data_IF_660400717032
#
_entry.id   IF_660400717032
#
_cell.length_a   1.000
_cell.length_b   1.000
_cell.length_c   1.000
_cell.angle_alpha   90.00
_cell.angle_beta   90.00
_cell.angle_gamma   90.00
#
_symmetry.space_group_name_H-M   'P 1'
#
loop_
_entity.id
_entity.type
_entity.pdbx_description
1 polymer ?
#
# COMPACT_ATOMS: atom_id res chain seq x y z
N UNK A 1 6.82 30.85 76.54
CA UNK A 1 5.63 30.09 75.66
C UNK A 1 4.89 30.97 75.62
N UNK A 2 4.94 31.66 74.50
CA UNK A 2 3.73 32.73 73.71
C UNK A 2 3.27 32.16 72.32
N UNK A 3 2.55 31.52 72.54
CA UNK A 3 1.58 30.83 71.05
C UNK A 3 1.29 31.97 70.51
N UNK A 4 1.65 32.81 69.26
CA UNK A 4 1.61 33.96 68.49
C UNK A 4 0.04 34.02 67.82
N UNK A 5 -0.76 33.41 67.93
CA UNK A 5 -2.32 33.78 67.26
C UNK A 5 -1.84 34.23 66.34
N UNK A 6 -1.80 33.15 64.86
CA UNK A 6 -2.19 33.82 63.39
C UNK A 6 -3.80 34.10 63.81
N UNK A 7 -4.18 35.57 62.89
CA UNK A 7 -5.50 35.94 62.83
C UNK A 7 -5.88 35.19 62.56
N UNK A 8 -7.56 34.67 62.50
CA UNK A 8 -8.14 34.23 61.85
C UNK A 8 -8.84 34.60 60.55
N UNK A 9 -8.34 35.96 60.39
CA UNK A 9 -8.46 36.94 58.87
C UNK A 9 -6.94 36.62 57.95
N UNK A 10 -6.31 36.22 58.48
CA UNK A 10 -5.51 35.67 57.45
C UNK A 10 -5.93 34.16 56.57
N UNK A 11 -6.22 33.37 57.57
CA UNK A 11 -6.68 32.11 57.34
C UNK A 11 -7.94 32.17 56.13
N UNK A 12 -9.17 32.96 56.30
CA UNK A 12 -10.18 33.70 55.72
C UNK A 12 -9.77 34.12 54.54
N UNK A 13 -9.03 34.78 54.53
CA UNK A 13 -8.52 35.67 52.82
C UNK A 13 -7.72 34.34 52.21
N UNK A 14 -6.87 33.85 52.73
CA UNK A 14 -5.99 31.90 52.45
C UNK A 14 -7.10 31.47 51.53
N UNK A 15 -8.22 30.78 52.17
CA UNK A 15 -9.09 29.90 51.83
C UNK A 15 -10.36 30.43 51.08
N UNK A 16 -10.62 32.06 51.22
CA UNK A 16 -11.19 32.83 50.21
C UNK A 16 -10.24 33.08 48.38
N UNK A 17 -8.68 33.18 48.65
CA UNK A 17 -7.93 33.03 47.62
C UNK A 17 -8.08 31.55 47.02
N UNK A 18 -7.96 30.88 47.60
CA UNK A 18 -7.74 29.56 47.01
C UNK A 18 -8.98 29.15 46.84
N UNK A 19 -9.84 29.52 46.84
CA UNK A 19 -11.78 29.06 46.52
C UNK A 19 -11.71 29.45 44.98
N UNK A 20 -11.13 31.83 44.91
CA UNK A 20 -11.34 32.09 44.04
C UNK A 20 -10.11 31.49 42.73
N UNK A 21 -9.03 30.56 43.15
CA UNK A 21 -8.09 30.28 42.35
C UNK A 21 -9.18 28.75 41.80
N UNK A 22 -9.23 28.30 42.45
CA UNK A 22 -9.72 27.26 41.89
C UNK A 22 -11.24 27.06 41.19
N UNK A 23 -11.86 28.29 41.47
CA UNK A 23 -13.17 29.05 40.57
C UNK A 23 -12.40 29.56 39.01
N UNK A 24 -11.76 30.13 39.10
CA UNK A 24 -10.64 30.40 38.11
C UNK A 24 -10.25 29.23 37.33
N UNK A 25 -9.48 28.47 37.88
CA UNK A 25 -9.09 26.99 37.26
C UNK A 25 -10.37 26.13 36.74
N UNK A 26 -11.21 25.79 37.39
CA UNK A 26 -12.45 25.49 37.02
C UNK A 26 -13.50 26.08 35.75
N UNK A 27 -13.10 27.36 35.96
CA UNK A 27 -13.68 28.42 34.43
C UNK A 27 -12.74 28.49 33.30
N UNK A 28 -11.69 28.40 33.97
CA UNK A 28 -10.16 28.59 32.49
C UNK A 28 -10.36 27.29 32.07
N UNK A 29 -10.35 26.04 32.47
CA UNK A 29 -10.88 25.11 31.39
C UNK A 29 -12.08 24.84 30.73
N UNK A 30 -13.17 25.84 30.45
CA UNK A 30 -13.78 25.96 29.46
C UNK A 30 -13.77 27.04 28.52
N UNK A 31 -12.41 27.60 28.78
CA UNK A 31 -12.10 28.79 27.91
C UNK A 31 -10.84 27.80 26.88
N UNK A 32 -10.16 27.10 27.13
CA UNK A 32 -9.82 26.10 25.95
C UNK A 32 -10.92 25.65 25.22
N UNK A 33 -10.49 26.16 23.90
CA UNK A 33 -11.69 25.67 22.76
C UNK A 33 -11.65 24.32 23.38
N UNK A 34 -12.83 23.12 24.14
CA UNK A 34 -12.96 22.34 23.85
C UNK A 34 -12.68 21.76 22.60
N UNK A 35 -10.99 21.08 22.54
CA UNK A 35 -10.67 20.05 21.07
C UNK A 35 -12.00 19.21 20.85
N UNK A 36 -12.46 19.78 19.80
CA UNK A 36 -13.90 18.50 19.77
C UNK A 36 -12.90 17.26 18.71
N UNK A 37 -12.17 16.69 19.67
CA UNK A 37 -12.10 15.74 19.20
C UNK A 37 -13.12 14.03 18.91
N UNK A 38 -13.21 14.41 17.60
CA UNK A 38 -14.04 13.23 16.47
C UNK A 38 -14.81 14.49 15.89
N UNK A 39 -14.78 15.54 15.52
CA UNK A 39 -15.23 16.64 14.54
C UNK A 39 -14.95 16.92 13.58
N UNK A 40 -14.61 16.74 12.43
CA UNK A 40 -13.75 16.98 11.07
C UNK A 40 -13.15 15.95 10.24
N UNK A 41 -12.41 16.22 9.58
CA UNK A 41 -11.71 15.16 9.37
C UNK A 41 -10.77 14.51 10.18
N UNK A 42 -10.26 13.25 9.98
CA UNK A 42 -9.32 12.62 10.98
C UNK A 42 -7.88 13.36 10.84
N UNK A 43 -7.57 14.05 12.02
CA UNK A 43 -6.06 13.90 12.96
C UNK A 43 -5.04 13.43 12.04
N UNK A 44 -3.65 13.36 12.30
CA UNK A 44 -2.87 12.36 12.38
C UNK A 44 -2.45 11.31 13.51
N UNK A 45 -3.10 12.01 14.57
CA UNK A 45 -2.45 11.48 15.81
C UNK A 45 -4.56 10.28 16.20
N UNK A 46 -5.61 10.73 15.51
CA UNK A 46 -6.49 9.53 15.62
C UNK A 46 -6.37 8.86 14.52
N UNK A 47 -5.40 9.14 13.31
CA UNK A 47 -4.75 7.90 12.64
C UNK A 47 -3.92 6.87 12.97
N UNK A 48 -2.99 7.64 13.80
CA UNK A 48 -1.94 6.68 14.16
C UNK A 48 -2.76 6.10 15.61
N UNK A 49 -3.88 5.98 16.46
CA UNK A 49 -3.91 5.60 17.11
C UNK A 49 -5.01 4.24 16.82
N UNK A 50 -5.83 4.29 15.55
CA UNK A 50 -6.13 3.13 14.92
C UNK A 50 -5.03 2.21 14.90
N UNK A 51 -4.22 2.72 13.91
CA UNK A 51 -3.01 1.85 13.81
C UNK A 51 -2.36 0.87 14.48
N UNK A 52 -2.12 1.70 15.85
CA UNK A 52 -1.93 1.15 16.91
C UNK A 52 -2.34 0.14 17.55
N UNK A 53 -3.98 0.40 17.74
CA UNK A 53 -5.02 -1.06 17.87
C UNK A 53 -5.28 -1.88 17.20
N UNK A 54 -4.77 -1.92 15.98
CA UNK A 54 -4.91 -3.04 14.69
C UNK A 54 -3.48 -3.80 14.94
N UNK A 55 -2.28 -2.86 14.95
CA UNK A 55 -0.67 -3.22 15.13
C UNK A 55 -0.23 -3.80 16.51
N UNK A 56 0.08 -3.08 17.08
CA UNK A 56 0.52 -3.08 18.66
C UNK A 56 -0.28 -3.77 19.56
N UNK A 57 -1.64 -3.06 19.27
CA UNK A 57 -2.34 -3.80 20.67
C UNK A 57 -2.94 -5.18 20.01
N UNK A 58 -3.26 -5.17 19.14
CA UNK A 58 -3.80 -6.45 18.35
C UNK A 58 -5.63 -6.82 19.16
N UNK A 59 -5.83 -5.43 18.74
CA UNK A 59 -7.61 -5.25 19.68
C UNK A 59 -8.35 -4.50 18.23
N UNK A 60 -8.72 -5.66 17.45
CA UNK A 60 -9.46 -5.30 16.24
C UNK A 60 -11.10 -4.49 16.61
N UNK A 61 -11.75 -5.34 17.83
CA UNK A 61 -13.13 -4.97 18.24
C UNK A 61 -13.16 -3.47 19.00
N UNK A 62 -11.76 -3.42 19.67
CA UNK A 62 -11.55 -1.84 20.14
C UNK A 62 -12.07 -0.81 19.03
N UNK A 63 -10.59 -1.28 17.82
CA UNK A 63 -11.26 -0.30 16.65
C UNK A 63 -12.20 -0.27 16.23
N UNK A 64 -12.74 -1.15 15.93
CA UNK A 64 -14.39 -0.94 15.18
C UNK A 64 -15.01 -0.37 15.80
N UNK A 65 -15.40 -0.55 17.41
CA UNK A 65 -16.27 0.48 18.27
C UNK A 65 -15.86 1.69 17.83
N UNK A 66 -14.79 2.15 18.54
CA UNK A 66 -13.98 3.39 18.19
C UNK A 66 -14.01 4.13 16.55
N UNK A 67 -13.77 3.48 15.88
CA UNK A 67 -14.06 3.67 13.92
C UNK A 67 -15.63 4.07 13.91
N UNK A 68 -16.58 3.02 14.12
CA UNK A 68 -18.07 3.06 13.83
C UNK A 68 -18.23 4.59 14.80
N UNK A 69 -18.00 4.99 16.17
CA UNK A 69 -18.68 6.23 16.16
C UNK A 69 -17.83 7.47 15.85
N UNK A 70 -16.56 6.95 15.72
CA UNK A 70 -16.03 8.48 14.41
C UNK A 70 -16.64 8.24 13.02
N UNK A 71 -16.88 7.54 12.24
CA UNK A 71 -17.75 7.59 10.91
C UNK A 71 -19.14 8.37 11.17
N UNK A 72 -19.97 8.69 12.31
CA UNK A 72 -21.18 9.14 12.84
C UNK A 72 -20.49 10.78 12.39
N UNK A 73 -19.56 11.71 12.48
CA UNK A 73 -19.07 12.77 12.72
C UNK A 73 -18.16 13.32 11.76
N UNK A 74 -17.08 12.36 10.96
CA UNK A 74 -16.37 12.33 9.97
C UNK A 74 -17.03 12.71 8.56
N UNK A 75 -15.71 13.98 7.60
CA UNK A 75 -16.35 14.23 6.60
C UNK A 75 -15.57 12.97 5.74
N UNK A 76 -16.57 13.30 4.36
CA UNK A 76 -16.42 12.19 3.12
C UNK A 76 -14.96 11.49 3.18
N UNK A 77 -14.11 12.27 2.78
CA UNK A 77 -12.26 11.52 2.87
C UNK A 77 -12.37 11.03 3.83
N UNK A 78 -11.78 11.20 5.12
CA UNK A 78 -11.80 10.44 6.35
C UNK A 78 -13.08 9.65 6.73
N UNK A 79 -13.98 9.34 6.49
CA UNK A 79 -14.98 8.16 6.44
C UNK A 79 -14.10 7.29 5.53
N UNK A 80 -13.73 7.60 4.18
CA UNK A 80 -13.22 6.56 2.95
C UNK A 80 -11.88 5.89 3.90
N UNK A 81 -11.13 6.75 4.84
CA UNK A 81 -10.00 5.78 5.24
C UNK A 81 -10.64 5.22 6.68
N UNK A 82 -11.70 5.69 7.11
CA UNK A 82 -12.37 4.70 8.44
C UNK A 82 -12.79 3.60 7.68
N UNK A 83 -13.17 3.18 6.46
CA UNK A 83 -13.49 2.12 5.93
C UNK A 83 -12.49 1.31 5.54
N UNK A 84 -11.55 1.97 5.05
CA UNK A 84 -10.09 1.28 5.12
C UNK A 84 -9.76 0.24 6.54
N UNK A 85 -9.59 1.31 7.53
CA UNK A 85 -9.07 0.69 8.91
C UNK A 85 -10.08 -0.90 9.10
N UNK A 86 -11.89 -0.44 8.38
CA UNK A 86 -12.71 -1.59 8.99
C UNK A 86 -12.27 -2.60 8.22
N UNK A 87 -11.44 -2.52 7.34
CA UNK A 87 -11.41 -3.78 6.82
C UNK A 87 -9.94 -4.15 7.10
N UNK A 88 -9.05 -3.78 7.89
CA UNK A 88 -7.56 -3.86 8.47
C UNK A 88 -7.97 -4.80 9.62
N UNK A 89 -9.32 -4.83 10.40
CA UNK A 89 -9.89 -5.19 11.67
C UNK A 89 -10.35 -6.19 11.38
N UNK A 90 -11.10 -6.58 9.77
CA UNK A 90 -10.70 -8.04 9.53
C UNK A 90 -9.54 -8.76 9.69
N UNK A 91 -8.85 -8.00 8.57
CA UNK A 91 -7.74 -8.97 8.17
C UNK A 91 -6.76 -9.07 9.72
N UNK A 92 -6.75 -8.27 10.90
CA UNK A 92 -6.42 -8.91 11.96
C UNK A 92 -7.04 -9.84 12.56
N UNK A 93 -8.23 -10.14 12.31
CA UNK A 93 -9.18 -11.40 12.75
C UNK A 93 -8.73 -12.45 12.33
N UNK A 94 -8.16 -12.77 10.97
CA UNK A 94 -7.79 -13.72 10.13
C UNK A 94 -8.77 -13.72 8.80
N UNK A 95 -9.67 -13.37 8.75
CA UNK A 95 -10.63 -13.30 7.98
C UNK A 95 -9.86 -12.90 6.68
N UNK A 96 -9.13 -13.28 5.57
CA UNK A 96 -8.34 -12.82 4.75
C UNK A 96 -8.73 -12.90 3.75
N UNK A 97 -10.47 -13.60 3.15
CA UNK A 97 -11.09 -13.86 2.80
C UNK A 97 -11.99 -12.49 2.21
N UNK A 98 -12.91 -11.84 3.43
CA UNK A 98 -13.98 -10.51 3.95
C UNK A 98 -12.72 -9.44 3.70
N UNK A 99 -11.29 -9.09 4.24
CA UNK A 99 -10.30 -8.22 4.08
C UNK A 99 -10.41 -8.14 2.60
N UNK A 100 -10.17 -8.65 1.50
CA UNK A 100 -10.03 -8.73 0.43
C UNK A 100 -11.02 -8.20 -0.28
N UNK A 101 -12.44 -9.29 -0.17
CA UNK A 101 -13.53 -8.17 -0.48
C UNK A 101 -14.13 -6.71 -0.52
N UNK A 102 -13.77 -6.91 1.11
CA UNK A 102 -13.41 -5.31 1.53
C UNK A 102 -12.51 -4.24 0.58
N UNK A 103 -11.37 -4.75 0.67
CA UNK A 103 -10.58 -3.25 -0.24
C UNK A 103 -10.79 -3.29 -1.45
N UNK A 104 -11.15 -4.34 -2.18
CA UNK A 104 -11.24 -4.23 -3.49
C UNK A 104 -13.02 -3.04 -3.87
N UNK A 105 -14.05 -3.52 -2.70
CA UNK A 105 -15.20 -2.80 -2.82
C UNK A 105 -14.65 -1.61 -2.64
N UNK A 106 -13.74 -0.97 -1.92
CA UNK A 106 -13.23 0.11 -1.02
C UNK A 106 -12.88 0.95 -2.41
N UNK A 107 -11.89 0.23 -3.24
CA UNK A 107 -10.88 0.66 -4.01
C UNK A 107 -11.57 1.30 -5.62
N UNK A 108 -12.74 0.47 -5.38
CA UNK A 108 -13.77 0.74 -6.60
C UNK A 108 -14.44 2.45 -6.26
N UNK A 109 -14.95 2.32 -4.97
CA UNK A 109 -15.95 3.36 -4.28
C UNK A 109 -15.27 4.63 -3.96
N UNK A 110 -14.15 4.43 -3.98
CA UNK A 110 -13.05 5.71 -3.40
C UNK A 110 -11.57 5.63 -4.40
N UNK A 111 -11.74 5.60 -5.59
CA UNK A 111 -10.34 5.33 -6.52
C UNK A 111 -9.18 6.39 -6.44
N UNK A 112 -9.53 7.43 -5.78
CA UNK A 112 -8.74 8.77 -5.81
C UNK A 112 -8.03 8.48 -4.37
N UNK A 113 -8.50 7.89 -3.43
CA UNK A 113 -8.31 7.36 -2.10
C UNK A 113 -6.87 6.97 -2.26
N UNK A 114 -5.93 7.57 -2.01
CA UNK A 114 -4.21 7.06 -1.56
C UNK A 114 -3.62 5.42 -0.98
N UNK A 115 -4.62 4.92 -0.16
CA UNK A 115 -5.21 3.65 -0.05
C UNK A 115 -5.50 2.65 -1.13
N UNK A 116 -6.24 3.12 -2.06
CA UNK A 116 -6.89 2.62 -3.30
C UNK A 116 -6.23 1.85 -3.98
N UNK A 117 -4.89 2.10 -4.50
CA UNK A 117 -3.56 2.09 -5.69
C UNK A 117 -3.66 0.92 -4.32
N UNK A 118 -2.76 1.07 -2.81
CA UNK A 118 -2.15 0.28 -2.16
C UNK A 118 -3.43 -1.38 -2.01
N UNK A 119 -4.18 -0.86 -2.30
CA UNK A 119 -5.63 -1.83 -1.90
C UNK A 119 -5.53 -3.23 -2.97
N UNK A 120 -5.26 -2.68 -4.02
CA UNK A 120 -5.84 -2.36 -5.42
C UNK A 120 -4.69 -3.88 -5.56
N UNK A 121 -3.55 -3.41 -5.18
CA UNK A 121 -2.11 -3.76 -5.31
C UNK A 121 -2.00 -5.47 -4.28
N UNK A 122 -2.71 -5.22 -2.82
CA UNK A 122 -2.47 -6.05 -2.09
C UNK A 122 -3.62 -7.48 -2.14
N UNK A 123 -4.74 -6.69 -3.38
CA UNK A 123 -5.84 -7.74 -3.50
C UNK A 123 -5.57 -8.83 -5.17
N UNK A 124 -4.02 -8.11 -5.77
CA UNK A 124 -3.20 -8.75 -6.97
C UNK A 124 -2.67 -9.53 -6.04
N UNK A 125 -1.90 -9.09 -5.29
CA UNK A 125 -1.12 -10.52 -4.32
C UNK A 125 -1.84 -11.52 -3.72
N UNK A 126 -3.16 -11.31 -3.37
CA UNK A 126 -3.59 -12.26 -2.75
C UNK A 126 -4.56 -12.99 -3.71
N UNK A 127 -4.73 -12.96 -4.89
CA UNK A 127 -4.95 -13.01 -6.43
C UNK A 127 -4.15 -14.41 -6.64
N UNK A 128 -2.73 -13.45 -6.50
CA UNK A 128 -1.60 -14.80 -7.44
C UNK A 128 -1.14 -15.98 -5.94
N UNK A 129 -1.62 -15.53 -4.57
CA UNK A 129 -1.88 -16.92 -4.14
C UNK A 129 -2.73 -18.02 -4.04
N UNK A 130 -3.78 -17.24 -4.28
CA UNK A 130 -5.38 -18.42 -4.70
C UNK A 130 -4.88 -19.17 -6.02
N UNK A 131 -4.19 -18.57 -6.93
CA UNK A 131 -3.81 -19.37 -8.18
C UNK A 131 -2.96 -19.78 -8.12
N UNK A 132 -1.83 -19.87 -7.22
CA UNK A 132 -0.86 -21.26 -6.98
C UNK A 132 -1.44 -21.82 -6.44
N UNK A 133 -2.65 -21.90 -5.40
CA UNK A 133 -3.45 -22.85 -4.49
C UNK A 133 -4.30 -23.91 -5.82
N UNK A 134 -5.15 -22.91 -7.05
CA UNK A 134 -5.15 -23.80 -8.10
C UNK A 134 -4.65 -24.26 -9.14
N UNK A 135 -3.19 -23.51 -9.16
CA UNK A 135 -2.69 -24.77 -9.68
C UNK A 135 -2.08 -25.64 -9.20
N UNK A 136 -1.35 -26.09 -7.81
CA UNK A 136 -1.63 -27.18 -7.10
C UNK A 136 -2.79 -28.25 -7.47
N UNK A 137 -3.45 -27.72 -6.98
CA UNK A 137 -5.20 -28.54 -7.48
C UNK A 137 -5.12 -29.16 -8.65
N UNK A 138 -4.94 -28.52 -9.13
CA UNK A 138 -4.95 -28.81 -11.34
C UNK A 138 -3.76 -29.96 -11.43
N UNK A 139 -2.49 -29.55 -10.16
CA UNK A 139 -1.12 -30.49 -10.39
C UNK A 139 -1.42 -32.14 -9.53
N UNK A 140 -2.17 -31.78 -8.94
CA UNK A 140 -2.63 -33.04 -7.81
C UNK A 140 -4.11 -33.81 -8.05
N UNK A 141 -4.98 -32.88 -9.34
CA UNK A 141 -6.32 -33.91 -9.27
C UNK A 141 -6.21 -35.62 -9.84
N UNK A 142 -6.73 -35.88 -9.46
CA UNK A 142 -7.17 -37.28 -9.60
C UNK A 142 -7.75 -37.80 -10.60
N UNK A 143 -8.63 -36.58 -11.41
CA UNK A 143 -9.59 -36.89 -12.34
C UNK A 143 -9.59 -35.16 -13.00
N UNK A 144 -9.40 -35.83 -14.62
CA UNK A 144 -9.23 -35.02 -15.52
C UNK A 144 -10.62 -33.67 -15.22
N UNK A 145 -12.20 -33.87 -14.83
CA UNK A 145 -12.45 -33.06 -14.54
C UNK A 145 -12.18 -32.11 -13.74
N UNK A 146 -11.87 -32.54 -12.66
CA UNK A 146 -11.32 -31.76 -11.49
C UNK A 146 -10.06 -31.13 -11.68
N UNK A 147 -8.90 -31.34 -12.81
CA UNK A 147 -7.92 -30.92 -13.18
C UNK A 147 -8.29 -29.79 -13.79
N UNK A 148 -9.51 -29.76 -15.30
CA UNK A 148 -9.86 -28.99 -15.87
C UNK A 148 -10.64 -27.77 -15.00
N UNK A 149 -11.35 -27.71 -13.99
CA UNK A 149 -12.32 -26.78 -12.88
C UNK A 149 -10.82 -26.01 -12.41
N UNK A 150 -9.70 -26.41 -11.78
CA UNK A 150 -8.70 -25.68 -11.52
C UNK A 150 -8.13 -25.41 -12.02
N UNK A 151 -7.90 -25.67 -13.58
CA UNK A 151 -6.77 -25.06 -14.45
C UNK A 151 -7.44 -24.08 -15.20
N UNK A 152 -9.39 -23.87 -15.11
CA UNK A 152 -10.02 -22.72 -15.56
C UNK A 152 -9.98 -21.60 -14.58
N UNK A 153 -9.72 -22.40 -13.20
CA UNK A 153 -9.73 -21.13 -11.88
C UNK A 153 -8.93 -20.65 -11.96
N UNK A 154 -7.33 -20.95 -12.10
CA UNK A 154 -6.12 -20.58 -12.00
C UNK A 154 -6.28 -19.65 -13.33
N UNK A 155 -6.63 -19.67 -14.69
CA UNK A 155 -6.76 -18.60 -15.58
C UNK A 155 -7.37 -17.44 -15.89
N UNK A 156 -9.04 -17.66 -14.94
CA UNK A 156 -9.46 -16.67 -14.70
C UNK A 156 -9.08 -16.00 -13.68
N UNK A 157 -8.50 -16.15 -12.72
CA UNK A 157 -7.44 -15.51 -11.35
C UNK A 157 -6.56 -14.54 -12.33
N UNK A 158 -5.73 -15.27 -13.07
CA UNK A 158 -4.73 -14.56 -14.14
C UNK A 158 -5.07 -13.62 -14.75
N UNK A 159 -6.41 -13.04 -15.50
CA UNK A 159 -6.97 -12.60 -16.40
C UNK A 159 -7.25 -11.70 -15.85
N UNK A 160 -8.51 -11.92 -14.69
CA UNK A 160 -9.50 -11.01 -14.48
C UNK A 160 -8.84 -9.99 -13.68
N UNK A 161 -8.11 -10.86 -12.81
CA UNK A 161 -7.99 -10.87 -10.81
C UNK A 161 -6.27 -10.25 -10.91
N UNK A 162 -5.65 -10.55 -11.45
CA UNK A 162 -4.03 -9.85 -11.50
C UNK A 162 -3.85 -9.49 -12.81
N UNK A 163 -4.02 -9.68 -14.37
CA UNK A 163 -3.17 -8.83 -15.21
C UNK A 163 -3.99 -8.05 -15.64
N UNK A 164 -5.52 -7.83 -15.55
CA UNK A 164 -6.16 -6.87 -16.09
C UNK A 164 -6.18 -5.71 -14.73
N UNK A 165 -5.92 -5.67 -13.44
CA UNK A 165 -5.64 -4.76 -12.57
C UNK A 165 -4.76 -4.13 -12.65
N UNK A 166 -3.40 -5.17 -12.71
CA UNK A 166 -2.28 -4.50 -12.61
C UNK A 166 -2.09 -3.57 -14.12
N UNK A 167 -2.56 -4.58 -15.48
CA UNK A 167 -2.52 -3.37 -16.95
C UNK A 167 -3.13 -1.67 -16.28
N UNK A 168 -4.95 -1.95 -16.01
CA UNK A 168 -5.36 -0.92 -15.81
C UNK A 168 -4.86 0.08 -15.07
N UNK A 169 -4.09 -0.15 -14.19
CA UNK A 169 -3.37 0.85 -13.26
C UNK A 169 -2.03 1.50 -13.63
N UNK A 170 -1.32 0.94 -14.43
CA UNK A 170 -0.35 0.43 -15.06
C UNK A 170 -0.33 2.30 -16.39
N UNK A 171 -1.25 1.81 -16.77
CA UNK A 171 -1.84 2.89 -17.84
C UNK A 171 -2.42 4.17 -17.24
N UNK A 172 -3.29 3.72 -15.81
CA UNK A 172 -3.77 5.16 -15.38
C UNK A 172 -2.03 5.75 -15.08
N UNK A 173 -1.29 5.42 -14.51
CA UNK A 173 -0.15 5.85 -13.95
C UNK A 173 0.56 6.57 -15.00
N UNK A 174 0.64 5.83 -15.88
CA UNK A 174 1.88 6.69 -17.41
C UNK A 174 0.91 7.64 -17.41
N UNK A 175 -0.82 7.88 -17.66
CA UNK A 175 -1.59 9.03 -17.57
C UNK A 175 -1.28 9.92 -16.58
N UNK A 176 -1.29 9.61 -15.59
CA UNK A 176 -1.18 10.68 -14.84
C UNK A 176 -0.04 11.64 -14.46
N UNK A 177 1.46 10.42 -15.06
CA UNK A 177 2.89 10.69 -15.10
C UNK A 177 2.66 12.05 -16.18
N UNK A 178 2.26 11.28 -17.18
CA UNK A 178 2.68 12.29 -18.70
C UNK A 178 1.82 14.00 -18.02
N UNK A 179 1.03 13.77 -17.61
CA UNK A 179 -0.06 14.90 -17.11
C UNK A 179 0.86 15.90 -16.48
N UNK A 180 1.29 15.45 -14.95
CA UNK A 180 2.38 15.65 -14.44
C UNK A 180 3.71 16.38 -14.66
N UNK A 181 4.11 15.71 -15.61
CA UNK A 181 5.44 15.99 -16.25
C UNK A 181 4.71 17.51 -17.38
N UNK A 182 4.11 17.22 -17.68
CA UNK A 182 3.67 18.67 -18.79
C UNK A 182 3.40 19.70 -18.00
N UNK A 183 2.77 19.55 -16.78
CA UNK A 183 3.01 20.80 -15.87
C UNK A 183 4.47 21.11 -15.16
N UNK A 184 4.82 20.33 -14.59
CA UNK A 184 6.53 20.43 -14.93
C UNK A 184 7.40 21.32 -15.15
N UNK A 185 6.86 21.00 -16.85
CA UNK A 185 7.41 22.02 -18.01
C UNK A 185 6.84 23.29 -18.27
N UNK A 186 5.70 23.31 -17.83
CA UNK A 186 4.96 24.79 -17.71
C UNK A 186 5.25 25.38 -16.52
N UNK A 187 5.76 24.91 -15.28
CA UNK A 187 5.95 25.46 -14.75
C UNK A 187 7.06 26.83 -14.71
N UNK A 188 6.48 27.91 -14.75
CA UNK A 188 7.24 29.09 -14.37
C UNK A 188 8.76 29.50 -13.42
N UNK A 189 7.85 29.32 -12.37
CA UNK A 189 8.86 29.45 -10.76
C UNK A 189 9.20 28.71 -10.74
N UNK A 190 10.58 28.32 -9.82
CA UNK A 190 11.22 27.44 -9.73
C UNK A 190 10.97 26.86 -8.46
N UNK A 191 10.05 27.40 -7.60
CA UNK A 191 9.54 26.64 -6.20
C UNK A 191 8.62 26.04 -6.59
N UNK A 192 7.45 26.20 -7.56
CA UNK A 192 6.57 25.29 -8.00
C UNK A 192 6.96 23.89 -9.04
N UNK A 193 8.48 24.37 -9.31
CA UNK A 193 8.92 23.76 -10.78
C UNK A 193 9.69 22.20 -9.51
N UNK A 194 10.35 23.13 -8.72
CA UNK A 194 11.00 22.06 -7.22
C UNK A 194 9.80 21.04 -6.84
N UNK A 195 8.95 21.81 -6.75
CA UNK A 195 7.76 20.72 -5.67
C UNK A 195 6.89 20.09 -6.88
N UNK A 196 6.43 20.53 -8.30
CA UNK A 196 6.13 19.16 -8.96
C UNK A 196 6.97 18.59 -9.43
N UNK A 197 8.51 18.33 -9.09
CA UNK A 197 8.94 17.56 -9.85
C UNK A 197 9.16 16.67 -8.11
N UNK A 198 9.57 17.06 -7.46
CA UNK A 198 9.16 16.29 -5.95
C UNK A 198 7.87 15.38 -5.99
N UNK A 199 6.98 15.67 -6.43
CA UNK A 199 5.48 15.04 -6.67
C UNK A 199 6.32 14.10 -8.17
N UNK A 200 6.84 14.24 -9.07
CA UNK A 200 6.70 13.43 -10.13
C UNK A 200 7.56 12.34 -9.66
N UNK A 201 8.40 12.72 -9.04
CA UNK A 201 9.29 11.57 -8.60
C UNK A 201 8.53 10.37 -7.28
N UNK A 202 8.09 10.88 -6.50
CA UNK A 202 6.89 10.20 -6.07
C UNK A 202 6.07 9.07 -6.56
N UNK A 203 5.28 9.89 -7.63
CA UNK A 203 4.69 9.07 -8.53
C UNK A 203 5.11 8.17 -9.41
N UNK A 204 5.95 8.20 -10.18
CA UNK A 204 7.21 7.56 -10.66
C UNK A 204 7.31 6.18 -9.83
N UNK A 205 8.36 6.50 -8.37
CA UNK A 205 8.23 4.89 -7.88
C UNK A 205 6.74 4.29 -7.63
N UNK A 206 5.68 5.07 -7.89
CA UNK A 206 4.49 4.00 -7.78
C UNK A 206 4.50 3.33 -8.87
N UNK A 207 4.46 4.10 -9.94
CA UNK A 207 4.15 3.09 -11.56
C UNK A 207 5.33 2.35 -11.42
N UNK A 208 6.37 2.53 -11.45
CA UNK A 208 7.61 1.39 -11.02
C UNK A 208 7.50 0.30 -10.07
N UNK A 209 7.05 0.39 -9.17
CA UNK A 209 6.14 -0.67 -8.15
C UNK A 209 4.94 -1.27 -9.19
N UNK A 210 4.10 -0.52 -9.78
CA UNK A 210 3.14 -1.84 -10.31
C UNK A 210 3.80 -2.16 -11.42
N UNK A 211 4.36 -2.09 -12.34
CA UNK A 211 5.06 -2.67 -13.72
C UNK A 211 6.04 -3.62 -12.92
N UNK A 212 6.61 -3.24 -11.87
CA UNK A 212 7.63 -4.35 -11.32
C UNK A 212 6.34 -5.54 -10.39
N UNK A 213 5.79 -5.44 -9.97
CA UNK A 213 4.83 -6.64 -10.06
C UNK A 213 3.91 -7.42 -11.27
N UNK A 214 3.72 -6.90 -12.19
CA UNK A 214 3.60 -7.16 -13.44
C UNK A 214 4.30 -8.07 -13.85
N UNK A 215 6.07 -7.70 -14.35
CA UNK A 215 6.92 -8.55 -14.33
C UNK A 215 6.90 -10.31 -13.13
N UNK A 216 6.69 -9.63 -12.48
CA UNK A 216 6.57 -10.99 -10.90
C UNK A 216 5.73 -11.58 -11.37
N UNK A 217 4.07 -10.80 -11.46
CA UNK A 217 2.80 -12.00 -11.87
C UNK A 217 3.35 -12.57 -13.09
N UNK A 218 3.98 -12.05 -14.27
CA UNK A 218 3.79 -12.74 -15.65
C UNK A 218 5.13 -14.00 -14.96
N UNK A 219 6.14 -14.03 -14.76
CA UNK A 219 7.21 -15.19 -14.16
C UNK A 219 6.35 -16.01 -13.46
N UNK A 220 6.01 -15.39 -12.60
CA UNK A 220 5.17 -16.44 -11.97
C UNK A 220 4.22 -17.51 -12.73
N UNK A 221 3.14 -16.84 -13.37
CA UNK A 221 1.96 -17.46 -14.08
C UNK A 221 2.93 -17.93 -15.70
N UNK A 222 3.37 -18.15 -16.12
CA UNK A 222 4.38 -18.41 -16.84
C UNK A 222 4.99 -19.98 -16.77
N UNK A 223 5.42 -20.07 -15.25
CA UNK A 223 5.93 -21.33 -15.66
C UNK A 223 5.06 -21.94 -14.70
N UNK A 224 3.53 -21.80 -14.49
CA UNK A 224 2.55 -22.87 -14.16
C UNK A 224 2.05 -23.31 -15.97
N UNK A 225 2.34 -22.45 -17.03
CA UNK A 225 1.91 -23.36 -18.10
C UNK A 225 2.68 -24.33 -18.67
N UNK A 226 2.12 -25.02 -19.48
CA UNK A 226 2.95 -26.47 -19.69
C UNK A 226 3.82 -26.26 -20.82
N UNK A 227 5.03 -26.80 -20.64
CA UNK A 227 6.48 -26.48 -21.59
C UNK A 227 6.00 -26.75 -23.17
N UNK A 228 6.51 -25.48 -23.40
CA UNK A 228 6.40 -25.21 -24.84
C UNK A 228 5.25 -25.07 -25.66
N UNK A 229 4.11 -24.46 -24.46
CA UNK A 229 2.84 -23.90 -25.03
C UNK A 229 2.86 -22.70 -25.59
N UNK A 230 2.09 -22.70 -26.75
CA UNK A 230 2.18 -21.33 -27.43
C UNK A 230 2.09 -19.85 -26.22
N UNK A 231 1.44 -19.97 -25.46
CA UNK A 231 0.69 -19.18 -24.38
C UNK A 231 1.71 -18.87 -23.36
N UNK A 232 2.64 -19.91 -23.19
CA UNK A 232 3.82 -19.55 -22.60
C UNK A 232 4.94 -18.82 -23.21
N UNK A 233 5.26 -19.38 -24.11
CA UNK A 233 6.38 -18.67 -25.09
C UNK A 233 5.62 -17.22 -25.12
N UNK A 234 4.41 -16.72 -25.38
CA UNK A 234 4.59 -15.61 -25.70
C UNK A 234 4.10 -14.64 -24.01
N UNK A 235 3.91 -15.53 -23.83
CA UNK A 235 4.08 -14.36 -22.06
C UNK A 235 5.53 -14.47 -21.62
N UNK A 236 6.37 -15.47 -22.40
CA UNK A 236 8.33 -15.15 -21.86
C UNK A 236 8.72 -14.27 -22.85
N UNK A 237 8.21 -14.18 -24.01
CA UNK A 237 8.60 -12.84 -24.76
C UNK A 237 7.93 -11.66 -24.77
N UNK A 238 7.04 -11.68 -23.84
CA UNK A 238 6.23 -10.08 -23.11
C UNK A 238 7.26 -9.98 -22.11
N UNK A 239 7.64 -11.08 -20.95
CA UNK A 239 8.28 -10.64 -20.01
C UNK A 239 9.62 -10.81 -20.06
N UNK A 240 10.10 -10.99 -21.15
CA UNK A 240 11.74 -10.35 -21.51
C UNK A 240 11.58 -8.70 -22.33
N UNK A 241 10.56 -8.81 -23.06
CA UNK A 241 10.84 -7.28 -23.53
C UNK A 241 10.44 -5.95 -22.29
N UNK A 242 9.76 -6.01 -21.27
CA UNK A 242 9.11 -5.54 -20.24
C UNK A 242 10.25 -5.29 -19.13
N UNK A 243 10.99 -6.79 -18.95
CA UNK A 243 11.72 -6.54 -18.05
C UNK A 243 13.67 -5.84 -18.78
N UNK A 244 13.37 -6.10 -19.82
CA UNK A 244 14.61 -4.75 -20.61
C UNK A 244 14.46 -3.96 -20.21
N UNK A 245 13.14 -3.59 -20.49
CA UNK A 245 12.52 -2.29 -20.92
C UNK A 245 12.73 -1.55 -19.70
N UNK A 246 12.63 -2.46 -18.19
CA UNK A 246 12.25 -1.93 -16.55
C UNK A 246 14.00 -2.04 -16.42
N UNK A 247 14.62 -2.52 -16.82
CA UNK A 247 16.26 -2.18 -16.39
C UNK A 247 16.57 -1.31 -17.37
N UNK A 248 16.41 -1.01 -18.67
CA UNK A 248 17.37 -0.10 -19.13
C UNK A 248 16.62 1.68 -18.89
N UNK A 249 15.58 1.72 -18.45
CA UNK A 249 14.85 2.89 -18.03
C UNK A 249 14.82 3.47 -16.27
N UNK A 250 14.87 2.82 -15.57
CA UNK A 250 14.87 2.69 -13.98
C UNK A 250 16.62 2.29 -13.27
N UNK A 251 17.28 3.78 -13.69
CA UNK A 251 18.49 3.55 -12.66
C UNK A 251 18.61 3.61 -11.23
N UNK A 252 17.60 4.25 -10.73
CA UNK A 252 17.43 4.95 -9.85
C UNK A 252 16.81 3.54 -8.45
N UNK A 253 16.62 2.50 -9.10
CA UNK A 253 16.56 2.32 -8.47
C UNK A 253 16.72 0.37 -8.45
N UNK A 254 18.31 0.76 -8.00
CA UNK A 254 18.78 -0.80 -7.48
C UNK A 254 18.79 -2.20 -7.81
N UNK A 255 17.63 -2.23 -6.48
CA UNK A 255 17.16 -3.64 -5.65
C UNK A 255 16.27 -4.46 -6.94
N UNK A 256 14.99 -3.12 -7.46
CA UNK A 256 14.00 -3.95 -7.86
C UNK A 256 14.61 -3.76 -9.94
N UNK A 257 15.82 -3.10 -10.00
CA UNK A 257 16.83 -3.17 -11.20
C UNK A 257 17.32 -4.66 -11.15
N UNK A 258 18.05 -5.10 -10.37
CA UNK A 258 18.81 -6.46 -10.25
C UNK A 258 17.88 -7.37 -10.63
N UNK A 259 16.52 -7.52 -9.73
CA UNK A 259 15.53 -8.52 -9.74
C UNK A 259 15.05 -8.78 -11.31
N UNK A 260 14.73 -7.41 -12.02
CA UNK A 260 14.17 -7.66 -12.93
C UNK A 260 15.22 -7.67 -13.88
N UNK A 261 16.51 -7.81 -13.77
CA UNK A 261 17.47 -8.12 -14.64
C UNK A 261 17.70 -9.78 -14.84
N UNK A 262 17.51 -10.36 -13.38
CA UNK A 262 17.23 -11.59 -12.97
C UNK A 262 15.94 -11.93 -14.17
N UNK A 263 14.94 -11.41 -13.82
CA UNK A 263 13.71 -11.86 -14.61
C UNK A 263 13.82 -12.25 -15.81
N UNK A 264 14.39 -11.22 -16.73
CA UNK A 264 14.94 -10.91 -17.95
C UNK A 264 16.03 -11.97 -18.58
N UNK A 265 17.07 -12.18 -17.73
CA UNK A 265 17.99 -13.35 -18.04
C UNK A 265 16.82 -15.16 -18.02
N UNK A 266 16.34 -15.29 -17.25
CA UNK A 266 15.14 -16.42 -16.76
C UNK A 266 13.76 -16.18 -18.21
N UNK A 267 13.68 -15.29 -18.42
CA UNK A 267 12.84 -15.20 -19.70
C UNK A 267 13.44 -15.49 -20.76
N UNK A 268 14.58 -15.24 -21.45
CA UNK A 268 15.70 -15.18 -22.35
C UNK A 268 16.09 -16.92 -22.13
N UNK A 269 16.40 -17.59 -20.99
CA UNK A 269 16.56 -18.77 -21.12
C UNK A 269 15.33 -19.80 -21.54
N UNK A 270 14.32 -19.09 -21.28
CA UNK A 270 12.85 -19.96 -21.41
C UNK A 270 12.42 -19.88 -22.85
N UNK A 271 12.70 -18.73 -23.49
CA UNK A 271 12.78 -18.52 -24.71
C UNK A 271 13.92 -19.43 -25.91
N UNK A 272 14.47 -20.01 -25.00
CA UNK A 272 15.83 -20.82 -26.01
C UNK A 272 17.01 -20.10 -25.96
N UNK A 273 17.34 -19.02 -25.76
CA UNK A 273 18.10 -18.21 -26.04
C UNK A 273 19.16 -17.90 -24.38
N UNK A 274 19.82 -19.26 -23.95
CA UNK A 274 20.87 -19.29 -23.03
C UNK A 274 22.03 -18.40 -23.28
N UNK A 275 22.71 -18.46 -24.10
CA UNK A 275 23.99 -17.59 -24.45
C UNK A 275 23.13 -16.36 -24.29
N UNK A 276 22.30 -15.61 -24.81
CA UNK A 276 22.23 -13.93 -24.13
C UNK A 276 21.78 -13.93 -22.75
N UNK A 277 20.47 -15.41 -21.89
CA UNK A 277 20.50 -15.15 -21.01
C UNK A 277 22.23 -15.55 -20.22
N UNK A 278 22.94 -15.86 -20.77
CA UNK A 278 24.15 -16.00 -19.59
C UNK A 278 25.33 -14.92 -19.79
N UNK A 279 25.42 -13.82 -21.04
CA UNK A 279 25.33 -12.97 -21.09
C UNK A 279 24.91 -11.57 -20.49
N UNK A 280 23.25 -11.26 -20.25
CA UNK A 280 22.93 -10.54 -19.84
C UNK A 280 22.61 -10.82 -17.91
N UNK A 281 22.89 -12.21 -17.03
CA UNK A 281 23.26 -12.63 -16.25
C UNK A 281 25.07 -12.22 -15.29
N UNK A 282 25.88 -12.30 -16.05
CA UNK A 282 27.44 -11.70 -16.25
C UNK A 282 27.35 -10.77 -15.83
N UNK A 283 26.70 -9.82 -16.18
CA UNK A 283 26.66 -8.27 -15.78
C UNK A 283 26.04 -8.68 -14.48
N UNK A 284 25.27 -9.30 -13.97
CA UNK A 284 25.20 -8.80 -12.22
C UNK A 284 26.60 -9.29 -11.46
N UNK A 285 27.50 -10.34 -11.99
CA UNK A 285 28.44 -10.46 -11.31
C UNK A 285 29.43 -9.85 -11.54
N UNK A 286 29.45 -8.74 -12.26
CA UNK A 286 30.56 -7.44 -12.67
C UNK A 286 29.94 -6.73 -11.42
N UNK A 287 29.02 -6.28 -11.35
CA UNK A 287 28.70 -5.37 -10.86
C UNK A 287 29.17 -5.40 -9.25
N UNK A 288 30.34 -4.50 -8.91
CA UNK A 288 30.57 -4.62 -7.18
C UNK A 288 29.54 -3.67 -6.76
N UNK A 289 29.10 -4.00 -5.65
CA UNK A 289 28.37 -2.69 -5.30
C UNK A 289 29.52 -1.95 -4.57
N UNK A 290 29.25 -0.19 -5.28
CA UNK A 290 30.00 0.60 -5.61
C UNK A 290 29.73 1.43 -4.01
N UNK A 291 29.30 0.75 -2.81
CA UNK A 291 29.43 0.97 -1.40
C UNK A 291 30.22 0.77 -0.31
N UNK A 292 31.14 1.24 -0.26
CA UNK A 292 32.37 0.80 1.10
C UNK A 292 31.47 0.67 2.48
N UNK A 293 31.11 -0.32 3.07
CA UNK A 293 30.06 -0.34 4.15
C UNK A 293 30.62 0.96 5.30
N UNK A 294 29.84 1.35 5.98
CA UNK A 294 30.71 2.54 7.27
C UNK A 294 31.44 2.08 7.99
#
# INVERSE_FOLDING_TARGET
MELRLTSLRETVRFQALLCLCSVVLLLATTMVPAQVIGRGDLDDEETRFVRELLGSYNSPDLARLWIQSRMKSAGSTSRASLEYFLADATRVEGDIDGYEAAIQALAKRYPEHPRSKGAQLEAVLAALLRLDDANTEAIFATSPGARNRAIAARDRMWTVEVRQILDDNILLQNSELEALEAKVVAARDDESRERLSVELSAKVGVRDLWEFQLLNALKVYTKMLPDGAEIAKKLFGELATRAKEFVDQRYENFGRRYEAQLIYGQALASLGQPEQAAAELELLVDIEPSVDPP
#
